data_IF_833648514944
#
_entry.id   IF_833648514944
#
_cell.length_a   1.000
_cell.length_b   1.000
_cell.length_c   1.000
_cell.angle_alpha   90.00
_cell.angle_beta   90.00
_cell.angle_gamma   90.00
#
_symmetry.space_group_name_H-M   'P 1'
#
loop_
_entity.id
_entity.type
_entity.pdbx_description
1 polymer ?
#
# COMPACT_ATOMS: atom_id res chain seq x y z
N UNK A 1 -20.21 -3.57 -22.69
CA UNK A 1 -19.67 -4.82 -22.17
C UNK A 1 -19.68 -4.58 -20.35
N UNK A 2 -20.09 -5.92 -20.05
CA UNK A 2 -20.58 -6.62 -18.18
C UNK A 2 -18.66 -6.21 -17.88
N UNK A 3 -18.38 -5.71 -16.97
CA UNK A 3 -17.02 -5.66 -16.51
C UNK A 3 -17.34 -7.11 -15.42
N UNK A 4 -15.87 -7.69 -15.70
CA UNK A 4 -15.96 -8.93 -15.11
C UNK A 4 -15.06 -8.10 -13.28
N UNK A 5 -14.40 -7.04 -13.72
CA UNK A 5 -13.61 -6.86 -11.90
C UNK A 5 -14.14 -5.10 -12.01
N UNK A 6 -14.96 -5.19 -10.85
CA UNK A 6 -15.43 -4.27 -10.58
C UNK A 6 -15.82 -4.62 -8.73
N UNK A 7 -15.84 -3.32 -7.96
CA UNK A 7 -16.04 -2.96 -6.63
C UNK A 7 -17.42 -1.58 -6.83
N UNK A 8 -18.67 -2.38 -6.36
CA UNK A 8 -19.76 -1.37 -6.55
C UNK A 8 -19.45 -1.05 -5.09
N UNK A 9 -19.64 0.15 -4.84
CA UNK A 9 -20.28 0.71 -3.06
C UNK A 9 -21.73 0.77 -3.10
N UNK A 10 -22.67 1.07 -4.16
CA UNK A 10 -23.94 1.02 -3.47
C UNK A 10 -24.49 2.45 -3.58
N UNK A 11 -23.54 3.55 -3.52
CA UNK A 11 -23.90 4.85 -3.56
C UNK A 11 -23.73 5.31 -4.96
N UNK A 12 -23.75 4.41 -6.50
CA UNK A 12 -23.38 4.66 -7.60
C UNK A 12 -21.59 4.94 -7.95
N UNK A 13 -21.14 4.96 -7.04
CA UNK A 13 -19.75 5.00 -7.50
C UNK A 13 -19.71 3.11 -7.74
N UNK A 14 -18.92 3.07 -8.87
CA UNK A 14 -18.39 1.69 -9.15
C UNK A 14 -16.68 1.91 -9.64
N UNK A 15 -16.18 1.25 -8.89
CA UNK A 15 -14.55 1.16 -9.52
C UNK A 15 -14.31 -0.05 -10.50
N UNK A 16 -13.93 0.19 -11.51
CA UNK A 16 -13.25 -0.59 -12.10
C UNK A 16 -11.88 -0.57 -12.87
N UNK A 17 -11.58 -2.35 -12.99
CA UNK A 17 -10.36 -3.08 -13.34
C UNK A 17 -9.90 -3.69 -14.27
N UNK A 18 -11.09 -3.88 -15.37
CA UNK A 18 -11.03 -4.38 -16.35
C UNK A 18 -9.76 -4.10 -17.14
N UNK A 19 -9.39 -3.07 -17.67
CA UNK A 19 -8.30 -2.39 -18.18
C UNK A 19 -6.80 -2.97 -17.82
N UNK A 20 -6.53 -3.19 -16.34
CA UNK A 20 -4.96 -3.32 -16.02
C UNK A 20 -5.75 -4.78 -15.70
N UNK A 21 -6.36 -5.79 -15.24
CA UNK A 21 -6.74 -7.03 -15.42
C UNK A 21 -6.07 -7.47 -16.71
N UNK A 22 -7.10 -6.98 -17.53
CA UNK A 22 -6.56 -7.58 -19.20
C UNK A 22 -5.73 -7.63 -19.71
N UNK A 23 -4.75 -6.68 -19.31
CA UNK A 23 -3.44 -6.63 -19.49
C UNK A 23 -2.41 -7.84 -18.94
N UNK A 24 -3.26 -8.63 -18.32
CA UNK A 24 -2.72 -10.07 -18.01
C UNK A 24 -1.55 -10.05 -16.55
N UNK A 25 -1.19 -7.90 -16.48
CA UNK A 25 -0.23 -7.98 -15.02
C UNK A 25 -0.44 -7.76 -13.54
N UNK A 26 -1.67 -7.32 -13.48
CA UNK A 26 -2.46 -7.25 -12.67
C UNK A 26 -3.73 -8.06 -11.97
N UNK A 27 -3.47 -8.66 -10.94
CA UNK A 27 -5.14 -9.19 -10.05
C UNK A 27 -5.81 -8.05 -9.48
N UNK A 28 -6.93 -8.31 -9.73
CA UNK A 28 -8.09 -7.17 -8.53
C UNK A 28 -8.96 -7.64 -7.62
N UNK A 29 -8.24 -7.17 -6.43
CA UNK A 29 -9.77 -7.69 -5.64
C UNK A 29 -10.68 -7.02 -5.18
N UNK A 30 -11.65 -7.55 -5.80
CA UNK A 30 -13.31 -7.11 -6.05
C UNK A 30 -13.82 -6.96 -4.57
N UNK A 31 -13.30 -6.95 -3.54
CA UNK A 31 -13.79 -6.84 -2.18
C UNK A 31 -13.16 -5.13 -1.33
N UNK A 32 -12.23 -4.89 -2.06
CA UNK A 32 -11.69 -3.89 -1.96
C UNK A 32 -11.24 -2.50 -2.25
N UNK A 33 -11.16 -2.76 -3.82
CA UNK A 33 -10.25 -2.14 -4.55
C UNK A 33 -9.22 -1.91 -4.77
N UNK A 34 -8.45 -2.99 -3.99
CA UNK A 34 -6.70 -3.10 -4.39
C UNK A 34 -6.40 -3.66 -6.09
N UNK A 35 -5.58 -3.21 -6.44
CA UNK A 35 -4.44 -3.59 -7.79
C UNK A 35 -3.42 -4.10 -7.25
N UNK A 36 -3.06 -5.73 -8.04
CA UNK A 36 -2.07 -6.27 -6.82
C UNK A 36 -1.00 -6.50 -8.49
N UNK A 37 0.09 -5.62 -8.46
CA UNK A 37 0.93 -6.40 -9.04
C UNK A 37 1.64 -7.57 -9.74
N UNK A 38 1.70 -8.45 -10.80
CA UNK A 38 1.89 -9.70 -10.63
C UNK A 38 3.68 -9.81 -10.54
N UNK A 39 3.95 -9.22 -10.69
CA UNK A 39 5.41 -8.75 -10.58
C UNK A 39 5.92 -7.65 -9.54
N UNK A 40 6.09 -7.68 -8.46
CA UNK A 40 6.10 -6.57 -7.44
C UNK A 40 6.57 -5.22 -7.66
N UNK A 41 6.10 -4.33 -7.76
CA UNK A 41 7.02 -2.91 -8.12
C UNK A 41 7.80 -2.72 -7.15
N UNK A 42 9.05 -1.76 -7.97
CA UNK A 42 10.29 -1.46 -6.98
C UNK A 42 9.53 -0.21 -6.25
N UNK A 43 10.29 -0.08 -5.19
CA UNK A 43 10.26 1.48 -4.45
C UNK A 43 10.92 2.71 -4.83
N UNK A 44 10.04 3.73 -5.08
CA UNK A 44 10.25 4.91 -6.21
C UNK A 44 11.73 5.58 -5.16
N UNK A 45 12.56 5.17 -5.75
CA UNK A 45 13.61 5.58 -4.54
C UNK A 45 14.45 6.91 -4.94
N UNK A 46 14.43 6.96 -6.22
CA UNK A 46 14.31 8.94 -7.19
C UNK A 46 13.95 9.39 -7.13
N UNK A 47 12.27 8.74 -6.72
CA UNK A 47 11.13 10.35 -6.05
C UNK A 47 11.18 10.47 -4.49
N UNK A 48 11.93 9.22 -3.63
CA UNK A 48 12.09 9.92 -2.29
C UNK A 48 13.21 10.85 -2.16
N UNK A 49 14.53 10.50 -3.17
CA UNK A 49 15.66 11.30 -2.72
C UNK A 49 15.14 12.80 -3.24
N UNK A 50 14.53 12.98 -4.53
CA UNK A 50 14.40 14.34 -4.93
C UNK A 50 13.27 15.09 -4.06
N UNK A 51 12.45 14.76 -3.57
CA UNK A 51 11.36 15.07 -2.34
C UNK A 51 12.12 15.03 -0.79
N UNK A 52 13.53 15.04 -1.39
CA UNK A 52 14.59 15.61 0.11
C UNK A 52 14.01 15.20 1.66
N UNK A 53 13.25 13.81 1.90
CA UNK A 53 12.86 12.55 2.41
C UNK A 53 12.08 13.02 2.85
N UNK A 54 11.16 11.66 3.44
CA UNK A 54 9.81 11.24 3.92
C UNK A 54 9.15 12.35 5.00
N UNK A 55 8.30 13.06 4.78
CA UNK A 55 7.76 13.87 5.69
C UNK A 55 7.24 12.58 7.24
N UNK A 56 8.06 11.92 8.37
CA UNK A 56 7.52 11.60 9.83
C UNK A 56 5.97 12.29 10.36
N UNK A 57 6.04 13.28 9.71
CA UNK A 57 4.83 14.12 11.01
C UNK A 57 3.81 13.88 9.43
N UNK A 58 3.21 13.37 8.78
CA UNK A 58 2.28 12.86 8.16
C UNK A 58 1.91 11.62 8.44
N UNK A 59 2.50 11.03 9.32
CA UNK A 59 2.26 9.58 9.48
C UNK A 59 0.39 9.38 9.86
N UNK A 60 -0.22 8.74 9.14
CA UNK A 60 -1.32 8.43 9.25
C UNK A 60 -1.82 7.28 9.96
N UNK A 61 -2.82 7.91 11.25
CA UNK A 61 -2.76 6.98 12.42
C UNK A 61 -4.11 6.13 12.19
N UNK A 62 -3.53 4.63 12.98
CA UNK A 62 -5.20 4.14 13.65
C UNK A 62 -4.52 3.48 14.96
N UNK A 63 -4.90 3.49 16.22
CA UNK A 63 -4.89 3.45 17.16
C UNK A 63 -4.16 4.23 18.83
N UNK A 64 -4.36 3.45 19.91
CA UNK A 64 -4.03 3.88 21.22
C UNK A 64 -2.19 3.68 21.59
N UNK A 65 -1.36 3.22 20.47
CA UNK A 65 -0.04 3.14 20.39
C UNK A 65 0.31 4.49 19.67
N UNK A 66 0.35 5.59 19.94
CA UNK A 66 0.58 6.56 19.08
C UNK A 66 2.30 6.77 18.96
N UNK A 67 2.41 7.01 20.16
CA UNK A 67 3.96 7.82 20.47
C UNK A 67 4.56 6.27 20.36
N UNK A 68 4.38 5.10 20.59
CA UNK A 68 5.56 4.29 20.35
C UNK A 68 5.34 3.82 18.31
N UNK A 69 4.35 4.03 17.85
CA UNK A 69 4.73 3.81 16.09
C UNK A 69 5.45 5.08 15.79
N UNK A 70 5.50 6.25 16.58
CA UNK A 70 6.50 7.38 16.30
C UNK A 70 7.69 6.68 16.34
N UNK A 71 7.89 5.97 17.70
CA UNK A 71 9.34 5.76 17.98
C UNK A 71 9.83 4.62 17.19
N UNK A 72 9.16 3.98 16.80
CA UNK A 72 8.94 2.86 15.57
C UNK A 72 10.29 3.39 14.01
N UNK A 73 9.04 4.01 13.64
CA UNK A 73 9.14 4.67 12.17
C UNK A 73 10.43 5.80 12.73
N UNK A 74 10.63 6.55 13.70
CA UNK A 74 11.90 7.10 13.84
C UNK A 74 13.32 6.31 14.15
N UNK A 75 13.06 5.04 14.28
CA UNK A 75 14.27 4.27 14.58
C UNK A 75 14.59 3.52 13.26
N UNK A 76 13.20 3.28 12.50
CA UNK A 76 13.55 2.34 11.32
C UNK A 76 14.33 3.46 10.07
N UNK A 77 13.55 4.26 10.05
CA UNK A 77 14.11 5.74 9.47
C UNK A 77 15.45 6.44 9.42
N UNK A 78 15.81 6.08 11.03
CA UNK A 78 17.02 6.71 10.97
C UNK A 78 18.33 5.26 10.31
N UNK A 79 17.87 4.18 10.32
CA UNK A 79 19.03 3.21 9.43
C UNK A 79 18.97 3.81 8.46
N UNK A 80 20.37 3.92 7.37
CA UNK A 80 20.98 4.36 6.24
C UNK A 80 20.06 3.26 5.44
N UNK A 81 19.58 3.51 4.35
CA UNK A 81 18.99 2.79 3.06
C UNK A 81 17.60 2.16 3.81
N UNK A 82 17.25 2.44 5.00
CA UNK A 82 15.93 1.38 5.43
C UNK A 82 14.92 1.19 3.85
N UNK A 83 14.71 1.83 3.67
CA UNK A 83 13.96 1.82 2.43
C UNK A 83 14.45 0.51 1.35
N UNK A 84 15.12 -0.17 1.35
CA UNK A 84 15.45 -1.19 0.41
C UNK A 84 15.30 -2.40 1.03
N UNK A 85 14.44 -2.60 2.26
CA UNK A 85 13.61 -3.54 2.40
C UNK A 85 12.57 -3.56 2.31
N UNK A 86 12.19 -2.46 2.13
CA UNK A 86 10.42 -2.14 1.44
C UNK A 86 9.62 -3.23 0.43
N UNK A 87 9.00 -4.20 0.90
CA UNK A 87 8.62 -5.06 -0.45
C UNK A 87 7.22 -4.38 -0.21
N UNK A 88 6.80 -4.58 -1.77
CA UNK A 88 5.25 -3.97 -2.69
C UNK A 88 4.80 -4.64 -2.04
N UNK A 89 3.09 -4.08 -1.91
CA UNK A 89 1.98 -5.09 -0.85
C UNK A 89 1.09 -4.86 -2.59
N UNK A 90 0.48 -3.80 -2.47
CA UNK A 90 -0.86 -3.68 -3.37
C UNK A 90 -0.22 -2.11 -4.06
N UNK A 91 -1.25 -2.24 -5.16
CA UNK A 91 -2.02 -0.74 -5.47
C UNK A 91 -3.45 -0.27 -5.39
N UNK A 92 -3.79 1.05 -4.87
CA UNK A 92 -4.96 1.45 -4.91
C UNK A 92 -5.78 2.22 -5.78
N UNK A 93 -6.65 1.84 -6.49
CA UNK A 93 -7.82 2.74 -7.62
C UNK A 93 -8.34 3.84 -6.73
N UNK A 94 -8.92 5.22 -7.40
CA UNK A 94 -9.72 6.01 -6.85
C UNK A 94 -10.88 5.47 -7.26
N UNK A 95 -11.92 6.30 -6.74
CA UNK A 95 -13.47 5.90 -7.31
C UNK A 95 -13.30 6.18 -9.32
N UNK A 96 -12.36 7.37 -9.40
CA UNK A 96 -12.12 7.08 -10.91
C UNK A 96 -11.26 6.54 -11.78
N UNK A 97 -11.55 5.03 -11.15
CA UNK A 97 -10.71 3.25 -11.70
C UNK A 97 -9.39 4.05 -12.47
N UNK A 98 -8.91 5.28 -11.35
CA UNK A 98 -6.83 5.10 -11.56
C UNK A 98 -5.71 4.88 -10.46
N UNK A 99 -4.67 4.45 -10.95
CA UNK A 99 -4.38 3.96 -9.56
C UNK A 99 -3.55 5.16 -9.12
N UNK A 100 -3.92 5.34 -7.46
CA UNK A 100 -3.87 6.47 -6.80
C UNK A 100 -2.20 6.44 -6.28
N UNK A 101 -2.23 5.38 -6.01
CA UNK A 101 -0.89 4.78 -4.90
C UNK A 101 -0.88 3.49 -4.79
N UNK A 102 0.33 3.68 -4.14
CA UNK A 102 0.98 1.94 -3.65
C UNK A 102 1.76 1.81 -2.71
N UNK A 103 1.61 0.77 -2.09
CA UNK A 103 1.36 0.20 -0.53
C UNK A 103 2.98 -0.58 -0.78
N UNK A 104 3.61 -0.31 0.61
CA UNK A 104 4.83 -1.04 0.63
C UNK A 104 5.28 -1.10 1.99
N UNK A 105 5.71 -2.36 2.38
CA UNK A 105 5.82 -2.46 3.90
C UNK A 105 7.23 -3.28 4.06
N UNK A 106 7.73 -3.05 5.77
CA UNK A 106 9.02 -3.88 5.88
C UNK A 106 8.23 -4.46 7.21
N UNK A 107 8.63 -5.15 7.86
CA UNK A 107 8.71 -5.88 9.59
C UNK A 107 10.00 -5.17 10.26
N UNK A 108 9.64 -5.01 11.36
CA UNK A 108 10.70 -4.28 12.53
C UNK A 108 10.60 -4.40 13.37
N UNK A 109 11.85 -4.96 13.95
CA UNK A 109 11.93 -5.11 15.78
C UNK A 109 11.97 -3.64 16.41
N UNK A 110 10.93 -3.60 17.60
CA UNK A 110 11.43 -2.25 18.30
C UNK A 110 10.78 -2.59 19.93
N UNK A 111 11.97 -3.16 20.70
CA UNK A 111 12.14 -3.25 22.21
C UNK A 111 11.22 -4.72 22.43
N UNK A 112 11.63 -5.40 21.50
CA UNK A 112 11.55 -7.10 21.64
C UNK A 112 9.96 -7.31 20.60
N UNK A 113 9.14 -6.62 20.23
CA UNK A 113 8.19 -6.18 20.03
C UNK A 113 8.34 -6.22 18.13
N UNK A 114 7.26 -7.00 17.26
CA UNK A 114 7.67 -7.12 15.78
C UNK A 114 6.33 -5.83 15.27
N UNK A 115 6.88 -4.90 14.53
CA UNK A 115 5.91 -3.93 13.85
C UNK A 115 6.30 -3.73 12.58
N UNK A 116 4.80 -3.47 11.85
CA UNK A 116 4.60 -3.51 10.51
C UNK A 116 5.00 -1.93 10.20
N UNK A 117 6.24 -1.77 9.37
CA UNK A 117 6.13 -0.32 8.85
C UNK A 117 5.37 -0.23 7.53
N UNK A 118 4.64 0.99 7.08
CA UNK A 118 3.81 0.94 5.68
C UNK A 118 4.52 2.02 5.15
N UNK A 119 4.58 2.00 4.05
CA UNK A 119 5.00 3.19 3.09
C UNK A 119 4.42 3.30 2.36
N UNK A 120 3.41 4.15 2.13
CA UNK A 120 2.28 4.64 0.77
C UNK A 120 2.88 5.84 -0.16
N UNK A 121 3.10 5.42 -1.28
CA UNK A 121 3.75 6.34 -2.53
C UNK A 121 2.61 6.63 -3.29
N UNK A 122 1.85 7.98 -3.50
CA UNK A 122 0.90 8.05 -4.55
C UNK A 122 0.85 9.68 -4.95
N UNK A 123 0.06 9.96 -5.24
CA UNK A 123 -0.22 11.47 -5.72
C UNK A 123 -1.64 12.02 -4.90
N UNK A 124 -1.07 13.52 -4.26
CA UNK A 124 -2.00 14.70 -3.74
C UNK A 124 -2.96 15.11 -4.80
N UNK A 125 -3.70 15.67 -4.55
CA UNK A 125 -4.95 16.51 -4.88
C UNK A 125 -4.33 17.84 -6.17
N UNK A 126 -2.74 17.60 -5.40
CA UNK A 126 -2.59 18.76 -6.91
C UNK A 126 -1.60 18.11 -7.66
N UNK A 127 -1.44 16.51 -7.89
CA UNK A 127 -0.32 15.74 -8.45
C UNK A 127 1.18 15.74 -8.37
N UNK A 128 1.23 16.07 -6.97
CA UNK A 128 2.95 16.25 -6.13
C UNK A 128 2.81 14.47 -5.54
N UNK A 129 4.03 14.01 -6.21
CA UNK A 129 4.30 12.63 -5.68
C UNK A 129 4.28 13.02 -3.96
N UNK A 130 3.55 12.24 -2.97
CA UNK A 130 4.04 11.93 -1.62
C UNK A 130 3.91 10.77 -1.33
N UNK A 131 4.69 10.92 -0.03
CA UNK A 131 5.27 9.74 1.05
C UNK A 131 4.40 9.65 2.24
N UNK A 132 3.50 8.25 2.59
CA UNK A 132 3.44 8.61 3.98
C UNK A 132 3.45 7.49 4.65
N UNK A 133 4.15 7.46 5.63
CA UNK A 133 4.62 6.65 6.73
C UNK A 133 3.89 6.19 8.03
N UNK A 134 3.76 4.76 7.77
CA UNK A 134 2.76 4.82 9.07
C UNK A 134 3.16 3.52 10.14
N UNK A 135 3.38 2.83 11.29
CA UNK A 135 3.31 1.48 11.72
C UNK A 135 2.15 1.28 12.74
N UNK A 136 2.58 -0.10 12.59
CA UNK A 136 1.59 -0.72 13.56
C UNK A 136 2.23 -1.91 14.09
N UNK A 137 1.48 -2.78 15.63
CA UNK A 137 2.01 -3.89 15.89
C UNK A 137 2.14 -5.21 14.78
N UNK A 138 3.03 -6.07 14.40
CA UNK A 138 2.77 -7.15 13.76
C UNK A 138 1.88 -7.95 14.35
N UNK A 139 0.67 -8.68 13.47
CA UNK A 139 -0.31 -9.25 13.87
C UNK A 139 -0.27 -10.50 12.09
N UNK A 140 0.23 -11.51 12.44
CA UNK A 140 0.18 -12.14 11.02
C UNK A 140 -1.03 -12.76 11.16
N UNK A 141 -2.01 -12.57 10.92
CA UNK A 141 -3.79 -12.73 10.37
C UNK A 141 -4.15 -11.91 9.97
N UNK A 142 -3.71 -10.11 10.30
CA UNK A 142 -3.89 -9.40 9.58
C UNK A 142 -2.99 -8.73 8.53
N UNK A 143 -2.04 -9.50 8.67
CA UNK A 143 -1.04 -8.58 7.89
C UNK A 143 -1.06 -9.39 6.12
N UNK A 144 -1.04 -8.39 5.16
CA UNK A 144 -0.89 -8.64 3.84
C UNK A 144 -0.10 -8.31 3.47
N UNK A 145 1.47 -9.11 3.52
CA UNK A 145 2.37 -8.97 2.26
C UNK A 145 1.95 -9.19 0.51
N UNK A 146 2.67 -9.14 -0.18
CA UNK A 146 2.55 -9.17 -1.61
C UNK A 146 1.84 -10.55 -1.95
N UNK A 147 2.18 -11.81 -1.56
CA UNK A 147 1.81 -12.88 -1.56
C UNK A 147 0.32 -13.63 -1.41
N UNK A 148 0.18 -12.82 0.04
CA UNK A 148 -1.06 -12.92 0.27
C UNK A 148 -2.63 -12.21 -0.46
N UNK A 149 -1.47 -10.94 -1.17
CA UNK A 149 -2.70 -10.00 -1.35
C UNK A 149 -2.80 -10.56 -2.87
N UNK A 150 -2.22 -11.00 -3.29
CA UNK A 150 -2.31 -11.76 -4.76
C UNK A 150 -3.31 -13.26 -4.78
N UNK A 151 -2.94 -13.97 -3.68
CA UNK A 151 -4.03 -14.78 -3.29
C UNK A 151 -5.59 -14.27 -3.31
N UNK A 152 -5.45 -13.17 -2.22
CA UNK A 152 -7.09 -12.79 -2.27
C UNK A 152 -7.61 -11.89 -3.51
N UNK A 153 -6.70 -11.74 -4.04
CA UNK A 153 -7.68 -10.87 -5.41
C UNK A 153 -8.22 -12.10 -6.01
N UNK A 154 -7.23 -12.74 -6.60
CA UNK A 154 -7.37 -14.13 -7.10
C UNK A 154 -8.76 -15.24 -7.22
N UNK A 155 -8.66 -15.16 -5.41
CA UNK A 155 -10.41 -15.69 -5.24
C UNK A 155 -11.02 -14.68 -5.02
N UNK A 156 -11.21 -13.44 -5.06
CA UNK A 156 -12.13 -12.38 -5.01
C UNK A 156 -13.06 -11.85 -5.74
N UNK A 157 -12.69 -11.88 -6.94
CA UNK A 157 -13.64 -11.63 -8.29
C UNK A 157 -14.66 -13.07 -8.75
N UNK A 158 -15.47 -13.27 -8.42
CA UNK A 158 -16.32 -14.18 -8.31
C UNK A 158 -16.79 -14.78 -10.06
N UNK A 159 -16.61 -15.63 -10.40
CA UNK A 159 -16.78 -16.33 -11.81
C UNK A 159 -17.91 -16.17 -12.60
#
# INVERSE_FOLDING_TARGET
MTSKYHTDFGNGVVVYADKYVNSGEWAYDCKTTRLISKQPLKFPISTLEELGKLDISTARQIGDEREEAKRVIKSVTAIKNWYTSLEYNYSSLTESSVINSHLYSLIAEHNGEEWVVFVSHGSDIGGQAQFTIRAKKYNPEEYVDHTKALSLAADSCGS
#
